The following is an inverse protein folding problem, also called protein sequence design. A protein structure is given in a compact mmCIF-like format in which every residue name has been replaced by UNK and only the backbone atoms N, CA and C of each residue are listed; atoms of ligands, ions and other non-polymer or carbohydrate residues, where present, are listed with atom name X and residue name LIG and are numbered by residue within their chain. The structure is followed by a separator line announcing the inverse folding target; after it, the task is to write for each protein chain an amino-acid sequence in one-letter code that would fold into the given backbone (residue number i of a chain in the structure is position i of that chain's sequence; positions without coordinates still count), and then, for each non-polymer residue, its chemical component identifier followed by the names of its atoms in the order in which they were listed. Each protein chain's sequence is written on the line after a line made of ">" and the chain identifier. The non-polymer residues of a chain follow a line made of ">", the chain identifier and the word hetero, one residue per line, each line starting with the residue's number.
data_IF_282933227310
#
_entry.id   IF_282933227310
#
_cell.length_a   1.000
_cell.length_b   1.000
_cell.length_c   1.000
_cell.angle_alpha   90.00
_cell.angle_beta   90.00
_cell.angle_gamma   90.00
#
_symmetry.space_group_name_H-M   'P 1'
#
loop_
_entity.id
_entity.type
_entity.pdbx_description
1 polymer ?
#
# COMPACT_ATOMS: atom_id res chain seq x y z
N UNK A 1 -28.32 12.47 63.09
CA UNK A 1 -28.93 13.09 62.18
C UNK A 1 -28.78 12.02 60.94
N UNK A 2 -29.69 10.90 60.18
CA UNK A 2 -30.78 11.63 59.25
C UNK A 2 -30.21 12.10 57.76
N UNK A 3 -31.03 11.72 56.68
CA UNK A 3 -32.23 10.23 57.07
C UNK A 3 -32.04 9.66 55.08
N UNK A 4 -32.75 8.25 55.20
CA UNK A 4 -32.60 7.66 53.78
C UNK A 4 -33.79 8.81 52.98
N UNK A 5 -33.68 8.13 52.05
CA UNK A 5 -34.77 7.94 51.09
C UNK A 5 -34.70 7.41 49.49
N UNK A 6 -35.70 6.99 48.46
CA UNK A 6 -35.30 6.42 47.50
C UNK A 6 -35.92 6.94 46.30
N UNK A 7 -35.74 6.87 44.87
CA UNK A 7 -36.51 7.20 43.52
C UNK A 7 -37.86 7.43 43.66
N UNK A 8 -38.71 7.94 42.81
CA UNK A 8 -39.16 7.31 41.37
C UNK A 8 -38.91 8.04 39.86
N UNK A 9 -39.43 7.43 39.24
CA UNK A 9 -39.48 7.73 37.53
C UNK A 9 -40.32 9.17 36.91
N UNK A 10 -40.74 8.82 35.64
CA UNK A 10 -41.80 9.50 34.99
C UNK A 10 -41.77 11.09 34.44
N UNK A 11 -41.76 11.38 33.53
CA UNK A 11 -42.72 10.59 32.08
C UNK A 11 -42.49 11.57 31.09
N UNK A 12 -42.75 10.63 29.47
CA UNK A 12 -43.02 11.93 28.49
C UNK A 12 -42.08 12.59 27.43
N UNK A 13 -41.71 12.02 26.15
CA UNK A 13 -43.03 11.35 24.91
C UNK A 13 -43.51 12.74 24.08
N UNK A 14 -42.91 12.75 23.22
CA UNK A 14 -43.26 12.99 21.16
C UNK A 14 -41.98 13.47 20.61
N UNK A 15 -41.94 12.67 19.83
CA UNK A 15 -42.73 12.11 18.14
C UNK A 15 -42.30 13.34 17.51
N UNK A 16 -41.44 13.38 16.96
CA UNK A 16 -42.23 14.15 15.12
C UNK A 16 -41.23 12.75 13.94
N UNK A 17 -41.78 12.20 12.91
CA UNK A 17 -40.83 11.87 12.14
C UNK A 17 -41.35 12.47 10.52
N UNK A 18 -40.53 12.62 9.78
CA UNK A 18 -40.36 12.98 8.21
C UNK A 18 -39.92 11.83 7.79
N UNK A 19 -40.71 10.79 7.24
CA UNK A 19 -40.01 10.08 6.25
C UNK A 19 -40.29 11.36 5.30
N UNK A 20 -39.42 10.92 3.94
CA UNK A 20 -38.68 11.47 2.29
C UNK A 20 -38.61 10.18 1.78
N UNK A 21 -39.56 10.25 0.90
CA UNK A 21 -39.68 9.18 -0.11
C UNK A 21 -38.93 9.02 -1.45
N UNK A 22 -38.10 8.05 -2.00
CA UNK A 22 -37.05 8.42 -3.55
C UNK A 22 -38.35 8.63 -4.34
N UNK A 23 -37.50 9.57 -5.17
CA UNK A 23 -37.91 10.09 -6.38
C UNK A 23 -37.72 8.81 -7.76
N UNK A 24 -38.82 9.18 -8.61
CA UNK A 24 -38.42 7.92 -9.31
C UNK A 24 -38.27 8.43 -10.75
N UNK A 25 -37.07 7.52 -10.88
CA UNK A 25 -36.44 7.61 -12.85
C UNK A 25 -37.44 7.22 -13.86
N UNK A 26 -37.84 7.95 -14.82
CA UNK A 26 -38.34 7.59 -16.17
C UNK A 26 -37.43 6.65 -16.96
N UNK A 27 -37.82 5.49 -17.37
CA UNK A 27 -37.17 4.42 -18.33
C UNK A 27 -37.33 5.03 -19.83
N UNK A 28 -36.16 4.68 -20.48
CA UNK A 28 -36.30 4.82 -22.23
C UNK A 28 -35.90 4.01 -22.98
N UNK A 29 -36.67 3.32 -23.81
CA UNK A 29 -36.57 1.72 -24.25
C UNK A 29 -35.28 1.87 -25.09
N UNK A 30 -35.17 0.79 -25.46
CA UNK A 30 -34.53 0.16 -26.71
C UNK A 30 -35.12 0.41 -27.79
N UNK A 31 -34.42 0.89 -29.27
CA UNK A 31 -34.78 1.07 -30.42
C UNK A 31 -33.16 0.87 -31.27
N UNK A 32 -33.49 -0.09 -32.33
CA UNK A 32 -32.62 -0.71 -33.07
C UNK A 32 -33.11 -0.48 -34.63
N UNK A 33 -32.65 -0.02 -35.34
CA UNK A 33 -32.52 -0.28 -36.89
C UNK A 33 -30.99 -0.27 -37.76
N UNK A 34 -30.88 -0.72 -38.35
CA UNK A 34 -30.03 -1.35 -39.68
C UNK A 34 -29.57 -0.45 -40.89
N UNK A 35 -28.84 -0.81 -41.73
CA UNK A 35 -28.64 -0.43 -42.90
C UNK A 35 -29.10 0.97 -43.77
N UNK A 36 -27.59 0.91 -44.37
CA UNK A 36 -27.59 1.24 -46.01
C UNK A 36 -26.11 1.72 -46.11
N UNK A 37 -25.62 1.12 -47.23
CA UNK A 37 -24.24 1.27 -48.06
C UNK A 37 -25.17 1.81 -49.97
N UNK A 38 -24.73 3.00 -49.92
CA UNK A 38 -23.72 2.86 -51.37
C UNK A 38 -21.92 3.06 -51.44
N UNK A 39 -21.42 2.42 -52.18
CA UNK A 39 -21.27 2.23 -53.50
C UNK A 39 -21.07 3.54 -54.11
N UNK A 40 -19.75 4.08 -54.14
CA UNK A 40 -18.41 3.44 -55.72
C UNK A 40 -18.93 4.32 -56.68
N UNK A 41 -17.75 4.93 -57.59
CA UNK A 41 -17.98 5.24 -58.51
C UNK A 41 -15.97 4.99 -58.92
N UNK A 42 -15.74 4.72 -59.81
CA UNK A 42 -14.65 4.31 -60.55
C UNK A 42 -13.95 4.74 -61.73
N UNK A 43 -13.21 5.82 -61.78
CA UNK A 43 -13.00 5.71 -63.00
C UNK A 43 -10.99 6.72 -63.41
N UNK A 44 -10.31 6.11 -63.33
CA UNK A 44 -9.60 5.59 -64.53
C UNK A 44 -9.13 6.22 -65.70
N UNK A 45 -8.26 6.60 -65.91
CA UNK A 45 -7.07 6.59 -67.10
C UNK A 45 -5.13 6.17 -66.84
N UNK A 46 -4.61 5.88 -67.74
CA UNK A 46 -3.62 5.39 -67.98
C UNK A 46 -2.53 6.35 -68.72
N UNK A 47 -1.49 5.43 -68.55
CA UNK A 47 -0.18 5.63 -69.50
C UNK A 47 0.73 4.61 -68.99
N UNK A 48 1.71 3.72 -69.74
CA UNK A 48 2.56 2.76 -69.56
C UNK A 48 4.14 3.42 -69.65
N UNK A 49 5.39 2.59 -68.86
CA UNK A 49 6.48 2.99 -68.98
C UNK A 49 7.67 2.11 -68.57
N UNK A 50 8.33 1.11 -68.87
CA UNK A 50 8.66 -0.63 -68.77
C UNK A 50 9.96 -0.72 -68.08
N UNK A 51 9.52 -1.95 -67.02
CA UNK A 51 10.71 -2.59 -66.39
C UNK A 51 11.61 -2.16 -65.78
N UNK A 52 11.54 -1.79 -64.24
CA UNK A 52 12.21 -2.74 -63.33
C UNK A 52 11.76 -3.40 -61.81
N UNK A 53 12.18 -5.24 -61.61
CA UNK A 53 11.29 -5.11 -60.47
C UNK A 53 11.90 -4.51 -58.80
N UNK A 54 10.76 -4.23 -58.09
CA UNK A 54 11.52 -3.35 -56.70
C UNK A 54 11.55 -4.78 -56.13
N UNK A 55 12.90 -5.22 -55.15
CA UNK A 55 13.19 -5.94 -54.19
C UNK A 55 12.12 -5.73 -53.00
N UNK A 56 11.10 -6.02 -52.93
CA UNK A 56 9.87 -6.51 -51.84
C UNK A 56 11.00 -7.07 -51.09
N UNK A 57 10.90 -6.15 -49.79
CA UNK A 57 11.17 -6.35 -48.16
C UNK A 57 10.12 -7.30 -47.67
N UNK A 58 10.64 -8.71 -47.65
CA UNK A 58 9.17 -9.71 -47.08
C UNK A 58 8.73 -9.01 -45.52
N UNK A 59 7.27 -9.10 -45.44
CA UNK A 59 7.06 -8.11 -44.14
C UNK A 59 6.98 -9.85 -43.31
N UNK A 60 8.14 -10.17 -42.11
CA UNK A 60 7.03 -11.12 -41.22
C UNK A 60 6.25 -11.58 -41.07
N UNK A 61 6.19 -12.79 -41.96
CA UNK A 61 4.65 -13.64 -41.21
C UNK A 61 4.76 -14.03 -40.25
N UNK A 62 3.48 -14.01 -39.05
CA UNK A 62 3.58 -14.44 -37.92
C UNK A 62 3.57 -15.56 -37.59
N UNK A 63 4.41 -16.20 -37.64
CA UNK A 63 5.33 -17.77 -37.91
C UNK A 63 4.76 -18.48 -36.79
N UNK A 64 3.75 -19.26 -36.69
CA UNK A 64 2.76 -20.45 -36.13
C UNK A 64 4.45 -20.57 -34.53
N UNK A 65 3.81 -20.12 -33.68
CA UNK A 65 4.80 -20.56 -32.94
C UNK A 65 5.47 -21.52 -32.41
N UNK A 66 7.39 -21.42 -32.91
CA UNK A 66 7.63 -22.65 -32.96
C UNK A 66 8.29 -22.87 -31.16
N UNK A 67 8.22 -24.04 -31.17
CA UNK A 67 8.39 -25.00 -29.60
C UNK A 67 9.80 -24.30 -29.49
N UNK A 68 9.79 -23.94 -27.88
CA UNK A 68 10.82 -23.00 -27.86
C UNK A 68 12.05 -24.06 -27.35
N UNK A 69 12.89 -24.34 -27.42
CA UNK A 69 14.41 -24.94 -27.22
C UNK A 69 14.59 -25.29 -25.75
N UNK A 70 14.34 -25.85 -25.15
CA UNK A 70 14.34 -26.03 -23.82
C UNK A 70 16.05 -25.92 -23.18
N UNK A 71 16.57 -26.59 -24.53
CA UNK A 71 18.31 -26.67 -23.90
C UNK A 71 19.31 -25.41 -24.54
N UNK A 72 18.39 -24.22 -25.21
CA UNK A 72 18.88 -22.90 -26.00
C UNK A 72 19.49 -22.19 -25.17
N UNK A 73 20.57 -21.43 -25.57
CA UNK A 73 21.80 -20.78 -24.94
C UNK A 73 21.23 -19.65 -24.35
N UNK A 74 21.79 -18.85 -23.51
CA UNK A 74 20.96 -17.59 -22.57
C UNK A 74 20.81 -16.17 -23.90
N UNK A 75 22.15 -16.42 -24.53
CA UNK A 75 21.30 -15.50 -25.72
C UNK A 75 20.35 -15.73 -26.81
N UNK A 76 20.14 -16.66 -27.03
CA UNK A 76 18.94 -17.19 -27.48
C UNK A 76 17.54 -17.39 -26.67
N UNK A 77 17.52 -17.36 -25.95
CA UNK A 77 16.42 -17.61 -24.77
C UNK A 77 16.04 -15.69 -24.59
N UNK A 78 17.28 -15.27 -24.21
CA UNK A 78 16.60 -13.68 -24.30
C UNK A 78 15.91 -13.10 -25.30
N UNK A 79 17.02 -12.98 -26.42
CA UNK A 79 15.88 -12.77 -27.45
C UNK A 79 14.85 -13.51 -28.30
N UNK A 80 14.49 -14.90 -27.27
CA UNK A 80 13.13 -15.45 -28.22
C UNK A 80 13.08 -16.05 -29.34
N UNK A 81 14.43 -16.52 -29.30
CA UNK A 81 14.60 -16.92 -30.49
C UNK A 81 14.91 -18.87 -30.67
N UNK A 82 15.10 -19.03 -31.79
CA UNK A 82 15.21 -20.67 -32.23
C UNK A 82 16.76 -21.30 -31.96
N UNK A 83 17.19 -21.34 -30.92
CA UNK A 83 18.83 -22.21 -30.80
C UNK A 83 19.04 -22.53 -31.38
N UNK A 84 20.00 -23.15 -32.26
CA UNK A 84 20.61 -24.28 -33.01
C UNK A 84 21.69 -25.53 -32.24
N UNK A 85 21.29 -25.42 -30.87
CA UNK A 85 22.08 -26.17 -30.18
C UNK A 85 23.41 -26.89 -29.98
N UNK A 86 24.05 -26.50 -30.71
CA UNK A 86 25.63 -26.06 -31.38
C UNK A 86 26.27 -26.12 -30.15
N UNK A 87 27.37 -27.40 -29.95
CA UNK A 87 28.55 -26.51 -29.09
C UNK A 87 29.71 -26.71 -30.07
N UNK A 88 30.63 -26.08 -29.28
CA UNK A 88 30.94 -24.76 -28.26
C UNK A 88 30.05 -23.50 -28.64
N UNK A 89 30.14 -22.70 -30.27
CA UNK A 89 28.78 -22.31 -30.26
C UNK A 89 27.58 -22.10 -31.10
N UNK A 90 26.34 -21.85 -30.88
CA UNK A 90 25.26 -21.97 -31.70
C UNK A 90 25.81 -21.14 -33.20
N UNK A 91 24.93 -21.67 -33.90
CA UNK A 91 24.48 -21.14 -35.47
C UNK A 91 23.76 -19.68 -35.29
N UNK A 92 23.31 -18.67 -34.29
CA UNK A 92 22.93 -18.24 -33.93
C UNK A 92 23.51 -17.12 -32.81
N UNK A 93 24.49 -17.52 -32.34
CA UNK A 93 25.66 -16.06 -31.77
C UNK A 93 26.28 -16.07 -32.28
N UNK A 94 27.35 -17.23 -33.20
CA UNK A 94 28.57 -16.95 -34.34
C UNK A 94 28.09 -15.82 -35.24
N UNK A 95 27.39 -16.13 -35.54
CA UNK A 95 27.25 -14.94 -37.37
C UNK A 95 26.49 -13.90 -36.73
N UNK A 96 26.39 -13.70 -35.38
CA UNK A 96 26.61 -11.79 -34.72
C UNK A 96 27.73 -11.54 -33.77
N UNK A 97 28.86 -12.28 -33.35
CA UNK A 97 29.60 -12.40 -32.94
C UNK A 97 29.51 -11.89 -31.19
N UNK A 98 28.71 -12.70 -30.71
CA UNK A 98 27.73 -13.16 -29.68
C UNK A 98 28.73 -13.96 -28.58
N UNK A 99 28.94 -14.08 -27.97
CA UNK A 99 29.56 -15.01 -26.87
C UNK A 99 28.35 -16.23 -26.25
N UNK A 100 28.72 -17.35 -26.93
CA UNK A 100 27.84 -18.22 -26.46
C UNK A 100 27.31 -18.87 -25.41
N UNK A 101 27.18 -18.49 -24.44
CA UNK A 101 26.73 -19.27 -23.25
C UNK A 101 26.19 -20.05 -23.41
N UNK A 102 25.49 -21.55 -22.69
CA UNK A 102 24.76 -22.56 -22.67
C UNK A 102 24.65 -22.90 -21.22
N UNK A 103 23.35 -23.17 -20.13
CA UNK A 103 23.24 -23.27 -19.08
C UNK A 103 24.23 -24.59 -18.87
N UNK A 104 24.75 -24.68 -17.75
CA UNK A 104 25.07 -26.03 -17.18
C UNK A 104 24.23 -27.08 -16.65
N UNK A 105 24.60 -28.19 -16.95
CA UNK A 105 23.21 -29.11 -16.41
C UNK A 105 24.20 -29.92 -15.05
N UNK A 106 22.70 -30.00 -13.75
CA UNK A 106 24.14 -30.44 -12.79
C UNK A 106 24.70 -32.16 -12.80
N UNK A 107 25.95 -32.21 -12.47
CA UNK A 107 26.50 -33.22 -12.76
C UNK A 107 25.89 -34.41 -12.04
N UNK A 108 25.59 -35.63 -12.29
CA UNK A 108 25.16 -36.84 -11.65
C UNK A 108 25.79 -37.49 -11.15
N UNK A 109 25.45 -37.94 -9.45
CA UNK A 109 26.00 -38.55 -8.68
C UNK A 109 25.40 -39.98 -8.58
N UNK A 110 26.13 -41.03 -8.90
CA UNK A 110 24.83 -42.31 -8.95
C UNK A 110 24.77 -42.58 -7.40
N UNK A 111 23.89 -43.34 -6.69
CA UNK A 111 23.10 -44.42 -7.15
C UNK A 111 21.67 -44.85 -6.41
N UNK A 112 20.45 -45.22 -6.09
CA UNK A 112 20.38 -45.80 -7.21
C UNK A 112 18.64 -46.03 -7.54
N UNK A 113 17.59 -46.79 -8.18
CA UNK A 113 16.41 -46.85 -8.82
C UNK A 113 15.84 -46.64 -7.52
N UNK A 114 14.44 -46.03 -7.94
CA UNK A 114 13.44 -47.21 -8.12
C UNK A 114 12.25 -46.22 -8.58
N UNK A 115 11.26 -46.66 -9.38
CA UNK A 115 9.28 -46.22 -9.25
C UNK A 115 9.34 -45.06 -10.59
N UNK A 116 8.63 -45.64 -11.41
CA UNK A 116 7.74 -44.29 -12.10
C UNK A 116 6.58 -44.33 -11.20
N UNK A 117 6.58 -43.01 -9.71
CA UNK A 117 5.72 -43.22 -9.04
C UNK A 117 5.23 -41.18 -9.90
N UNK A 118 3.67 -41.06 -9.95
CA UNK A 118 2.86 -39.57 -10.03
C UNK A 118 3.13 -38.83 -8.87
N UNK A 119 4.17 -38.12 -9.46
CA UNK A 119 4.62 -37.31 -8.31
C UNK A 119 3.47 -36.61 -7.20
N UNK A 120 2.91 -37.40 -6.02
CA UNK A 120 2.00 -36.78 -5.36
C UNK A 120 3.14 -35.38 -4.78
N UNK A 121 2.07 -34.32 -4.86
CA UNK A 121 2.56 -33.23 -3.84
C UNK A 121 2.46 -33.11 -2.86
N UNK A 122 3.15 -33.78 -2.27
CA UNK A 122 3.87 -33.52 -0.75
C UNK A 122 4.37 -32.40 -0.73
N UNK A 123 2.88 -31.68 0.21
CA UNK A 123 3.70 -30.09 0.31
C UNK A 123 5.11 -30.04 1.11
N UNK A 124 6.23 -29.50 0.48
CA UNK A 124 7.37 -29.14 1.27
C UNK A 124 7.07 -28.51 2.01
N UNK A 125 7.11 -28.59 2.99
CA UNK A 125 7.24 -27.29 3.85
C UNK A 125 7.84 -25.86 3.85
N UNK A 126 7.42 -24.67 3.06
CA UNK A 126 8.43 -24.25 3.07
C UNK A 126 9.57 -22.80 4.46
N UNK A 127 10.89 -23.23 4.36
CA UNK A 127 11.10 -22.98 5.45
C UNK A 127 11.53 -21.54 5.75
N UNK A 128 11.28 -20.65 4.70
CA UNK A 128 11.21 -19.23 4.09
C UNK A 128 9.88 -18.75 5.14
N UNK A 129 8.54 -19.47 4.64
CA UNK A 129 7.40 -19.13 5.42
C UNK A 129 7.69 -19.47 6.91
N UNK A 130 8.24 -20.34 7.34
CA UNK A 130 8.28 -20.57 8.52
C UNK A 130 9.16 -19.38 9.28
N UNK A 131 10.24 -19.55 9.01
CA UNK A 131 10.79 -18.47 9.46
C UNK A 131 10.20 -16.58 9.26
N UNK A 132 9.39 -16.54 8.34
CA UNK A 132 9.03 -15.42 8.27
C UNK A 132 7.69 -15.62 9.55
N UNK A 133 7.05 -16.38 9.56
CA UNK A 133 5.73 -16.81 10.62
C UNK A 133 6.21 -16.58 12.02
N UNK A 134 7.54 -16.87 12.12
CA UNK A 134 8.39 -16.90 13.87
C UNK A 134 9.00 -15.46 13.71
N UNK A 135 8.94 -14.84 13.11
CA UNK A 135 9.54 -13.13 12.50
C UNK A 135 8.16 -12.03 12.92
N UNK A 136 7.25 -12.26 12.62
CA UNK A 136 5.84 -12.42 12.27
C UNK A 136 5.86 -12.16 14.03
N UNK A 137 5.91 -13.44 14.63
CA UNK A 137 5.14 -13.69 15.89
C UNK A 137 6.04 -12.64 16.88
N UNK A 138 7.41 -12.72 16.83
CA UNK A 138 8.54 -12.16 18.17
C UNK A 138 8.74 -10.59 17.69
N UNK A 139 8.48 -10.04 16.37
CA UNK A 139 9.63 -8.64 15.68
C UNK A 139 9.03 -7.74 15.08
N UNK A 140 7.86 -8.27 14.28
CA UNK A 140 7.34 -8.14 12.29
C UNK A 140 5.74 -7.69 13.01
N UNK A 141 5.03 -7.99 13.92
CA UNK A 141 3.95 -7.67 14.51
C UNK A 141 3.49 -6.09 14.25
N UNK A 142 2.67 -5.43 13.73
CA UNK A 142 2.16 -4.26 13.72
C UNK A 142 2.37 -3.55 15.39
N UNK A 143 3.08 -2.31 15.35
CA UNK A 143 3.41 -1.91 16.79
C UNK A 143 2.61 -0.77 17.27
N UNK A 144 1.04 -0.76 16.73
CA UNK A 144 0.14 0.36 16.96
C UNK A 144 -1.04 -0.48 16.71
N UNK A 145 -2.07 -0.22 17.61
CA UNK A 145 -1.72 -0.29 19.32
C UNK A 145 -0.97 -0.66 20.02
N UNK A 146 -0.10 0.15 20.91
CA UNK A 146 0.54 -0.30 21.86
C UNK A 146 0.09 -1.44 22.40
N UNK A 147 0.79 -2.69 22.64
CA UNK A 147 0.28 -3.88 23.61
C UNK A 147 -0.75 -5.12 23.11
N UNK A 148 -0.69 -4.73 21.71
CA UNK A 148 -1.38 -5.23 20.86
C UNK A 148 -1.13 -6.85 20.71
N UNK A 149 -0.16 -7.24 20.99
CA UNK A 149 0.75 -8.48 20.70
C UNK A 149 -0.39 -10.15 20.77
N UNK A 150 -1.36 -10.08 21.70
CA UNK A 150 -1.76 -10.97 21.82
C UNK A 150 -3.24 -11.30 20.83
N UNK A 151 -3.49 -10.34 20.18
CA UNK A 151 -4.07 -9.88 19.22
C UNK A 151 -3.70 -10.43 17.92
N UNK A 152 -2.33 -10.00 17.62
CA UNK A 152 -1.48 -11.07 16.54
C UNK A 152 -1.11 -12.09 16.44
N UNK A 153 -0.72 -12.77 18.03
CA UNK A 153 -0.85 -13.97 18.23
C UNK A 153 -1.83 -14.81 17.61
N UNK A 154 -3.06 -14.56 17.92
CA UNK A 154 -4.42 -14.87 17.86
C UNK A 154 -4.57 -14.93 16.15
N UNK A 155 -4.12 -13.30 15.31
CA UNK A 155 -4.49 -13.70 14.10
C UNK A 155 -3.28 -14.42 13.24
N UNK A 156 -2.39 -14.88 13.96
CA UNK A 156 -1.30 -15.74 13.19
C UNK A 156 -2.06 -16.91 13.39
N UNK A 157 -2.87 -17.16 14.40
CA UNK A 157 -3.52 -18.91 14.23
C UNK A 157 -4.59 -19.33 13.47
N UNK A 158 -4.68 -17.73 12.72
CA UNK A 158 -6.10 -17.80 11.59
C UNK A 158 -5.51 -18.23 10.31
N UNK A 159 -5.60 -19.73 9.53
CA UNK A 159 -5.65 -20.23 8.67
C UNK A 159 -6.22 -19.41 7.17
N UNK A 160 -6.22 -18.20 6.69
CA UNK A 160 -7.01 -17.15 6.49
C UNK A 160 -6.30 -15.96 5.32
N UNK A 161 -6.90 -15.32 5.02
CA UNK A 161 -6.26 -14.70 3.98
C UNK A 161 -5.44 -13.46 4.31
N UNK A 162 -5.36 -13.14 6.10
CA UNK A 162 -4.44 -12.58 6.53
C UNK A 162 -2.95 -13.24 6.32
N UNK A 163 -2.73 -14.52 6.07
CA UNK A 163 -1.66 -15.49 5.92
C UNK A 163 -0.95 -14.92 5.61
N UNK A 164 -0.94 -14.78 3.93
CA UNK A 164 -0.03 -13.74 3.02
C UNK A 164 0.67 -12.60 3.23
N UNK A 165 -0.32 -11.63 4.19
CA UNK A 165 -0.25 -10.49 4.26
C UNK A 165 0.66 -10.77 5.22
N UNK A 166 0.63 -11.22 6.74
CA UNK A 166 1.52 -11.64 7.72
C UNK A 166 3.26 -11.79 7.35
N UNK A 167 3.08 -12.93 6.41
CA UNK A 167 4.27 -13.32 6.07
C UNK A 167 5.01 -12.87 5.18
N UNK A 168 4.31 -11.63 4.05
CA UNK A 168 4.60 -10.62 3.63
C UNK A 168 5.19 -9.24 4.65
N UNK A 169 4.76 -9.31 5.30
CA UNK A 169 4.45 -8.03 6.14
C UNK A 169 6.62 -8.85 6.85
N UNK A 170 5.97 -9.79 7.46
CA UNK A 170 7.57 -10.46 8.25
C UNK A 170 8.70 -10.63 7.43
N UNK A 171 9.07 -11.24 5.85
CA UNK A 171 9.59 -11.06 4.59
C UNK A 171 9.84 -9.57 4.81
N UNK A 172 9.47 -8.60 4.24
CA UNK A 172 9.73 -7.24 4.48
C UNK A 172 10.83 -6.47 5.50
N UNK A 173 9.73 -6.62 6.85
CA UNK A 173 10.81 -6.38 8.01
C UNK A 173 12.16 -6.97 7.85
N UNK A 174 12.57 -8.45 8.05
CA UNK A 174 13.40 -9.49 7.62
C UNK A 174 14.72 -8.84 6.97
N UNK A 175 14.56 -8.17 5.52
CA UNK A 175 14.79 -7.44 4.49
C UNK A 175 15.44 -6.23 4.78
N UNK A 176 14.62 -5.38 5.60
CA UNK A 176 15.23 -4.56 6.39
C UNK A 176 16.22 -4.45 7.21
N UNK A 177 15.83 -5.46 8.34
CA UNK A 177 16.56 -5.92 9.56
C UNK A 177 18.10 -6.69 9.63
N UNK A 178 18.24 -7.94 8.88
CA UNK A 178 18.77 -8.82 8.68
C UNK A 178 19.39 -8.97 7.71
N UNK A 179 20.10 -8.40 6.69
CA UNK A 179 20.86 -8.14 5.86
C UNK A 179 21.02 -9.25 4.80
N UNK A 180 19.58 -10.20 5.07
CA UNK A 180 19.12 -11.11 4.25
C UNK A 180 18.10 -10.66 2.91
N UNK A 181 18.15 -10.35 1.79
CA UNK A 181 17.28 -10.08 0.64
C UNK A 181 16.17 -10.90 0.62
N UNK A 182 14.83 -10.39 1.03
CA UNK A 182 13.60 -11.26 0.45
C UNK A 182 12.37 -10.43 -0.08
N UNK A 183 13.08 -9.21 -0.42
CA UNK A 183 11.83 -8.48 -1.38
C UNK A 183 11.00 -9.20 -2.25
N UNK A 184 12.05 -10.09 -2.88
CA UNK A 184 10.94 -10.88 -4.18
C UNK A 184 9.88 -11.55 -3.66
N UNK A 185 10.23 -12.33 -2.07
CA UNK A 185 9.43 -13.23 -1.63
C UNK A 185 8.45 -12.40 -0.79
N UNK A 186 8.50 -11.29 -0.49
CA UNK A 186 7.60 -10.64 0.14
C UNK A 186 6.63 -9.85 -0.71
N UNK A 187 7.37 -9.15 -1.99
CA UNK A 187 6.07 -8.89 -3.12
C UNK A 187 5.37 -9.70 -3.51
N UNK A 188 5.97 -11.37 -3.63
CA UNK A 188 4.90 -12.66 -4.36
C UNK A 188 3.79 -12.67 -3.09
N UNK A 189 4.38 -12.67 -1.73
CA UNK A 189 3.69 -12.74 -0.77
C UNK A 189 1.96 -11.40 -0.59
N UNK A 190 2.92 -10.24 -1.16
CA UNK A 190 1.97 -9.05 -0.62
C UNK A 190 1.09 -9.29 -2.23
N UNK A 191 1.39 -9.82 -3.26
CA UNK A 191 0.39 -9.48 -3.96
C UNK A 191 -0.57 -10.76 -3.98
N UNK A 192 -0.34 -12.28 -3.55
CA UNK A 192 -1.37 -13.33 -3.32
C UNK A 192 -2.50 -12.46 -2.02
N UNK A 193 -1.54 -11.69 -1.00
CA UNK A 193 -2.38 -11.12 0.14
C UNK A 193 -3.42 -10.04 -0.77
N UNK A 194 -3.16 -9.43 -1.27
CA UNK A 194 -4.09 -7.87 -2.22
C UNK A 194 -5.16 -9.13 -3.13
N UNK A 195 -4.77 -9.79 -3.50
CA UNK A 195 -5.58 -10.69 -4.85
C UNK A 195 -6.88 -11.88 -3.91
N UNK A 196 -6.42 -12.45 -2.37
CA UNK A 196 -7.07 -13.00 -1.51
C UNK A 196 -8.09 -12.32 -0.85
N UNK A 197 -7.42 -10.75 -0.91
CA UNK A 197 -8.53 -9.93 0.05
C UNK A 197 -9.56 -9.19 -0.71
N UNK A 198 -9.10 -8.58 -1.76
CA UNK A 198 -10.08 -8.56 -3.37
C UNK A 198 -11.07 -9.55 -3.37
N UNK A 199 -10.38 -10.90 -3.62
CA UNK A 199 -11.33 -11.86 -3.92
C UNK A 199 -12.56 -11.72 -2.51
N UNK A 200 -11.90 -11.70 -1.22
CA UNK A 200 -12.83 -11.90 -0.12
C UNK A 200 -13.84 -10.88 -0.14
N UNK A 201 -13.49 -9.83 -0.07
CA UNK A 201 -14.54 -8.55 0.02
C UNK A 201 -15.15 -8.23 -0.88
N UNK A 202 -14.46 -9.44 -2.26
CA UNK A 202 -16.42 -9.00 -3.23
C UNK A 202 -17.82 -10.43 -2.42
N UNK A 203 -17.33 -10.93 -1.36
CA UNK A 203 -18.41 -11.85 -1.02
C UNK A 203 -18.46 -11.20 0.53
N UNK A 204 -19.80 -11.58 0.88
CA UNK A 204 -20.02 -11.34 2.21
C UNK A 204 -19.44 -12.18 3.54
N UNK A 205 -19.73 -11.28 4.97
CA UNK A 205 -18.66 -11.92 5.57
C UNK A 205 -20.03 -12.95 5.86
N UNK A 206 -19.32 -14.33 6.15
CA UNK A 206 -20.11 -15.52 7.24
C UNK A 206 -20.07 -15.61 8.17
N UNK A 207 -18.84 -15.07 8.83
CA UNK A 207 -18.44 -15.49 10.34
C UNK A 207 -17.53 -13.79 10.82
N UNK A 208 -17.89 -14.21 12.04
CA UNK A 208 -16.71 -12.58 12.23
C UNK A 208 -15.24 -12.65 12.82
N UNK A 209 -14.96 -14.42 12.01
CA UNK A 209 -13.41 -14.38 11.99
C UNK A 209 -13.15 -14.45 10.38
N UNK A 210 -14.18 -14.03 9.61
CA UNK A 210 -13.80 -13.60 8.45
C UNK A 210 -13.86 -12.35 8.36
N UNK A 211 -14.62 -11.46 8.89
CA UNK A 211 -14.30 -9.82 9.19
C UNK A 211 -12.65 -9.84 9.79
N UNK A 212 -12.59 -10.56 10.79
CA UNK A 212 -11.44 -10.26 11.45
C UNK A 212 -10.18 -10.73 10.77
N UNK A 213 -10.14 -11.91 9.87
CA UNK A 213 -8.72 -11.87 8.94
C UNK A 213 -8.85 -10.91 7.63
N UNK A 214 -10.18 -10.22 7.18
CA UNK A 214 -10.01 -9.34 6.03
C UNK A 214 -9.23 -8.26 6.74
N UNK A 215 -9.39 -7.72 8.27
CA UNK A 215 -9.19 -6.54 8.97
C UNK A 215 -7.49 -6.66 9.07
N UNK A 216 -7.52 -8.11 9.73
CA UNK A 216 -6.28 -8.53 9.72
C UNK A 216 -4.81 -8.20 8.50
N UNK A 217 -5.50 -8.34 7.30
CA UNK A 217 -4.92 -8.77 6.19
C UNK A 217 -4.73 -7.24 5.18
N UNK A 218 -5.93 -6.54 5.91
CA UNK A 218 -5.62 -4.28 5.35
C UNK A 218 -4.38 -3.84 6.29
N UNK A 219 -4.67 -4.42 7.73
CA UNK A 219 -3.63 -3.61 8.58
C UNK A 219 -1.97 -3.94 8.00
N UNK A 220 -2.01 -5.14 7.62
CA UNK A 220 -0.48 -5.80 7.42
C UNK A 220 -0.05 -5.40 6.17
N UNK A 221 -1.11 -5.21 5.51
CA UNK A 221 -0.52 -4.58 3.85
C UNK A 221 -0.50 -3.31 3.97
N UNK A 222 -1.43 -2.62 5.17
CA UNK A 222 -0.42 -1.00 5.35
C UNK A 222 0.51 -0.70 5.82
N UNK A 223 0.84 -1.65 6.87
CA UNK A 223 2.50 -1.60 7.87
C UNK A 223 3.28 -1.97 6.42
N UNK A 224 3.42 -3.27 5.40
CA UNK A 224 4.14 -3.49 4.37
C UNK A 224 4.59 -1.95 3.87
N UNK A 225 3.08 -1.18 3.31
CA UNK A 225 2.92 0.05 2.40
C UNK A 225 4.29 0.83 3.25
N UNK A 226 4.04 1.52 4.65
CA UNK A 226 5.18 2.15 5.24
C UNK A 226 6.69 1.23 5.42
N UNK A 227 6.61 0.53 5.19
CA UNK A 227 8.23 -0.20 5.03
C UNK A 227 8.88 -0.58 3.45
N UNK A 228 7.75 -0.02 2.30
CA UNK A 228 8.09 0.57 1.55
C UNK A 228 8.74 1.91 0.99
N UNK A 229 10.03 2.23 0.23
CA UNK A 229 10.74 3.71 0.56
C UNK A 229 9.79 4.92 -0.97
N UNK A 230 8.45 3.76 -1.59
CA UNK A 230 7.89 4.48 -2.86
C UNK A 230 6.70 4.89 -2.81
N UNK A 231 6.11 3.75 -1.57
CA UNK A 231 4.60 3.87 -1.41
C UNK A 231 3.89 4.53 -0.56
N UNK A 232 4.20 6.06 -0.43
CA UNK A 232 3.39 6.53 0.72
C UNK A 232 2.07 7.26 0.58
N UNK A 233 1.61 6.94 -1.11
CA UNK A 233 0.56 6.90 -1.70
C UNK A 233 -0.36 5.97 -0.83
N UNK A 234 0.07 4.45 -1.64
CA UNK A 234 -0.46 3.41 -1.33
C UNK A 234 -1.04 2.94 0.20
N UNK A 235 0.07 3.46 0.97
CA UNK A 235 -0.05 3.89 3.05
C UNK A 235 -1.03 4.62 3.37
N UNK A 236 -1.13 5.83 2.19
CA UNK A 236 -2.88 6.41 2.55
C UNK A 236 -3.73 5.97 2.13
N UNK A 237 -3.89 5.11 1.01
CA UNK A 237 -5.21 4.39 0.41
C UNK A 237 -5.06 3.12 0.92
N UNK A 238 -4.32 2.78 1.87
CA UNK A 238 -4.50 1.26 2.59
C UNK A 238 -5.30 1.88 3.96
N UNK A 239 -4.53 3.14 4.19
CA UNK A 239 -5.01 3.39 5.39
C UNK A 239 -6.69 3.58 5.52
N UNK A 240 -7.05 4.38 4.48
CA UNK A 240 -8.35 4.49 4.11
C UNK A 240 -9.61 3.34 4.29
N UNK A 241 -9.06 2.42 3.33
CA UNK A 241 -9.65 0.91 3.46
C UNK A 241 -9.06 0.14 4.69
N UNK A 242 -8.59 0.72 5.88
CA UNK A 242 -8.56 -0.37 7.12
C UNK A 242 -9.61 0.35 7.74
N UNK A 243 -10.16 1.08 7.85
CA UNK A 243 -10.96 2.43 8.50
C UNK A 243 -12.30 2.04 7.93
N UNK A 244 -12.62 1.71 6.48
CA UNK A 244 -13.61 1.11 6.08
C UNK A 244 -14.24 -0.20 6.37
N UNK A 245 -13.10 -0.82 6.02
CA UNK A 245 -13.32 -2.61 6.49
C UNK A 245 -14.10 -2.18 8.19
N UNK A 246 -12.85 -1.64 9.09
CA UNK A 246 -13.27 -1.32 10.69
C UNK A 246 -15.00 -0.95 10.75
N UNK A 247 -15.24 0.16 9.84
CA UNK A 247 -16.81 0.40 10.10
C UNK A 247 -17.73 0.06 9.07
N UNK A 248 -17.36 -1.12 8.67
CA UNK A 248 -18.45 -1.51 7.36
C UNK A 248 -18.62 -3.06 7.30
N UNK A 249 -17.46 -3.68 8.29
CA UNK A 249 -17.58 -5.31 7.60
C UNK A 249 -17.59 -6.00 9.06
N UNK A 250 -17.38 -5.72 10.16
CA UNK A 250 -17.21 -5.95 11.41
C UNK A 250 -18.82 -6.00 12.05
N UNK A 251 -19.61 -7.05 12.01
CA UNK A 251 -20.89 -7.07 12.12
C UNK A 251 -21.25 -6.95 13.86
N UNK A 252 -20.29 -7.07 14.35
CA UNK A 252 -20.53 -7.25 16.27
C UNK A 252 -18.75 -6.37 16.70
N UNK A 253 -18.92 -5.61 17.04
CA UNK A 253 -17.40 -5.04 17.47
C UNK A 253 -17.16 -5.98 18.80
N UNK A 254 -18.62 -6.35 19.73
CA UNK A 254 -17.51 -7.04 20.75
C UNK A 254 -17.02 -8.54 20.83
N UNK A 255 -17.69 -8.79 19.51
CA UNK A 255 -16.80 -9.96 19.01
C UNK A 255 -15.76 -10.69 18.21
N UNK A 256 -15.60 -9.03 17.84
CA UNK A 256 -13.87 -9.34 17.27
C UNK A 256 -12.94 -9.04 17.94
N UNK A 257 -11.82 -9.87 17.61
CA UNK A 257 -10.40 -10.36 18.28
C UNK A 257 -10.07 -8.31 18.15
N UNK A 258 -10.46 -7.82 17.91
CA UNK A 258 -9.93 -6.49 17.66
C UNK A 258 -11.25 -5.27 18.21
N UNK A 259 -12.27 -5.25 18.77
CA UNK A 259 -12.83 -4.53 19.72
C UNK A 259 -12.01 -3.27 19.92
N UNK A 260 -10.71 -3.93 20.85
CA UNK A 260 -9.56 -3.05 21.24
C UNK A 260 -9.08 -2.13 20.47
N UNK A 261 -9.27 -2.01 19.30
CA UNK A 261 -8.97 -1.07 18.14
C UNK A 261 -9.68 0.14 18.06
N UNK A 262 -10.04 1.11 18.61
CA UNK A 262 -10.75 1.96 19.20
C UNK A 262 -9.74 3.28 18.98
N UNK A 263 -10.31 4.11 18.67
CA UNK A 263 -9.66 5.41 18.56
C UNK A 263 -9.33 5.84 20.02
N UNK A 264 -10.06 5.60 21.06
CA UNK A 264 -9.93 6.13 22.28
C UNK A 264 -8.74 4.90 23.01
N UNK A 265 -9.08 3.75 22.70
CA UNK A 265 -7.75 2.51 23.14
C UNK A 265 -6.57 2.86 22.45
N UNK A 266 -6.76 3.49 21.53
CA UNK A 266 -5.37 3.63 20.36
C UNK A 266 -4.63 5.07 21.57
N UNK A 267 -5.25 6.14 21.74
CA UNK A 267 -4.97 7.37 22.29
C UNK A 267 -4.53 6.99 23.67
N UNK A 268 -5.20 6.09 24.47
CA UNK A 268 -4.66 5.68 25.68
C UNK A 268 -3.60 4.90 25.39
N UNK A 269 -3.25 4.00 25.29
CA UNK A 269 -2.05 3.01 24.58
C UNK A 269 -1.18 4.51 24.29
N UNK A 270 -0.92 5.18 23.46
CA UNK A 270 -0.19 6.25 23.31
C UNK A 270 0.36 6.91 24.97
N UNK A 271 -0.65 7.42 25.29
CA UNK A 271 -0.27 8.35 26.44
C UNK A 271 0.11 7.10 27.36
N UNK A 272 -0.08 6.03 28.10
CA UNK A 272 0.18 5.43 28.73
C UNK A 272 1.92 5.08 28.51
N UNK A 273 2.26 4.56 26.88
CA UNK A 273 3.70 4.42 26.96
C UNK A 273 4.27 5.72 26.61
N UNK A 274 3.93 6.43 26.83
CA UNK A 274 4.65 8.18 26.69
C UNK A 274 5.08 8.43 28.22
N UNK A 275 4.29 8.09 28.77
CA UNK A 275 4.37 8.24 30.84
C UNK A 275 4.95 7.15 31.09
N UNK A 276 5.22 6.29 30.78
CA UNK A 276 6.05 4.97 30.79
C UNK A 276 7.88 5.36 30.06
N UNK A 277 7.64 6.14 28.91
CA UNK A 277 9.25 6.88 29.07
C UNK A 277 9.12 7.96 28.69
N UNK A 278 9.00 9.20 29.68
CA UNK A 278 8.58 10.45 29.82
C UNK A 278 10.39 10.76 30.50
N UNK A 279 11.23 11.44 29.07
CA UNK A 279 11.95 12.41 28.77
C UNK A 279 12.33 13.46 28.30
N UNK A 280 12.43 14.32 29.47
CA UNK A 280 11.71 15.71 29.22
C UNK A 280 13.11 16.69 27.40
N UNK A 281 12.65 16.44 26.63
CA UNK A 281 13.56 16.29 25.73
C UNK A 281 13.13 18.19 25.27
N UNK A 282 13.89 18.19 24.69
CA UNK A 282 13.86 19.94 24.24
C UNK A 282 12.47 20.06 22.83
N UNK A 283 12.00 21.12 23.20
CA UNK A 283 10.49 21.52 22.30
C UNK A 283 11.06 22.29 21.32
N UNK A 284 10.77 21.44 20.15
CA UNK A 284 10.33 21.15 18.98
C UNK A 284 9.95 22.82 18.32
N UNK A 285 11.14 23.64 17.67
CA UNK A 285 10.33 24.84 17.16
C UNK A 285 9.60 25.15 15.78
N UNK A 286 8.19 25.45 16.53
CA UNK A 286 7.00 24.74 15.29
C UNK A 286 6.50 26.41 14.61
N UNK A 287 7.44 27.42 14.88
CA UNK A 287 6.69 28.71 14.18
C UNK A 287 7.66 28.37 12.60
N UNK A 288 8.62 27.78 12.20
CA UNK A 288 8.64 27.95 10.76
C UNK A 288 8.01 27.04 10.13
N UNK A 289 7.25 25.75 11.05
CA UNK A 289 6.13 24.68 10.12
C UNK A 289 5.02 25.53 9.98
N UNK A 290 4.64 26.42 10.75
CA UNK A 290 3.20 27.23 10.65
C UNK A 290 3.45 28.31 9.82
N UNK A 291 4.98 28.94 9.56
CA UNK A 291 5.32 29.67 8.70
C UNK A 291 4.97 29.30 7.06
N UNK A 292 5.30 28.00 6.75
CA UNK A 292 5.65 26.98 5.68
C UNK A 292 3.88 26.27 5.45
N UNK A 293 3.06 26.25 6.21
CA UNK A 293 1.91 26.17 5.99
C UNK A 293 1.28 27.67 5.95
N UNK A 294 1.54 28.35 6.32
CA UNK A 294 0.87 30.22 5.58
C UNK A 294 1.13 29.95 3.80
N UNK A 295 2.20 29.64 3.53
CA UNK A 295 2.77 29.58 2.05
C UNK A 295 1.86 28.41 1.56
N UNK A 296 1.84 27.48 1.91
CA UNK A 296 0.93 26.27 1.23
C UNK A 296 0.04 26.69 1.11
N UNK A 297 -0.73 27.41 1.75
CA UNK A 297 -2.51 27.89 1.63
C UNK A 297 -2.46 28.17 0.19
N UNK A 298 -1.62 29.29 -0.28
CA UNK A 298 -1.96 29.88 -1.76
C UNK A 298 -2.28 28.79 -2.88
N UNK A 299 -1.53 27.47 -2.47
CA UNK A 299 -1.49 26.02 -2.98
C UNK A 299 -2.92 25.58 -3.43
N UNK A 300 -3.74 25.45 -2.40
CA UNK A 300 -4.82 24.76 -1.65
C UNK A 300 -6.15 25.23 -2.38
N UNK A 301 -6.65 24.60 -3.59
CA UNK A 301 -7.83 24.54 -4.46
C UNK A 301 -8.78 23.80 -4.09
N UNK A 302 -8.62 22.48 -3.61
CA UNK A 302 -9.62 21.33 -3.32
C UNK A 302 -9.98 21.34 -2.09
N UNK A 303 -11.24 20.98 -1.97
CA UNK A 303 -12.00 20.86 -0.45
C UNK A 303 -11.16 19.78 0.28
N UNK A 304 -10.31 18.93 0.05
CA UNK A 304 -10.03 18.05 0.21
C UNK A 304 -8.32 18.70 1.19
N UNK A 305 -8.18 19.10 0.37
CA UNK A 305 -6.61 20.00 0.67
C UNK A 305 -6.73 21.24 1.40
N UNK A 306 -7.90 22.25 1.33
CA UNK A 306 -8.16 23.20 2.75
C UNK A 306 -8.95 21.92 4.04
N UNK A 307 -9.11 21.07 3.84
CA UNK A 307 -9.91 20.33 4.98
C UNK A 307 -8.38 20.01 5.84
N UNK A 308 -7.42 19.37 4.87
CA UNK A 308 -5.97 18.52 5.57
C UNK A 308 -5.06 20.16 6.29
N UNK A 309 -4.76 20.99 5.35
CA UNK A 309 -4.47 22.25 5.33
C UNK A 309 -4.81 22.60 7.32
N UNK A 310 -6.27 22.91 7.62
CA UNK A 310 -7.02 23.58 8.48
C UNK A 310 -6.73 22.34 9.65
N UNK A 311 -6.70 21.51 9.71
CA UNK A 311 -6.28 20.15 10.27
C UNK A 311 -4.92 20.11 10.96
N UNK A 312 -3.52 20.72 10.19
CA UNK A 312 -2.76 21.08 10.18
C UNK A 312 -1.59 22.04 10.80
N UNK A 313 -2.90 23.24 10.58
CA UNK A 313 -2.88 24.52 11.12
C UNK A 313 -3.42 24.45 12.31
N UNK A 314 -4.21 23.40 13.00
CA UNK A 314 -4.77 23.21 14.46
C UNK A 314 -3.88 22.13 15.10
N UNK A 315 -3.30 21.61 14.60
CA UNK A 315 -2.38 20.50 15.35
C UNK A 315 -0.91 20.80 15.77
N UNK A 316 -0.49 22.42 14.65
CA UNK A 316 0.71 23.03 15.04
C UNK A 316 0.49 24.03 16.00
N UNK A 317 -0.94 24.71 16.46
CA UNK A 317 -1.19 25.34 17.24
C UNK A 317 -1.26 24.90 18.65
N UNK A 318 -1.70 23.49 18.70
CA UNK A 318 -2.51 22.68 19.52
C UNK A 318 -0.66 22.22 20.12
N UNK A 319 0.58 22.39 19.30
CA UNK A 319 1.77 21.32 19.00
C UNK A 319 2.71 22.62 20.07
N UNK A 320 2.39 23.89 19.92
CA UNK A 320 2.64 24.61 20.65
C UNK A 320 2.35 25.17 22.62
N UNK A 321 1.26 24.39 22.12
CA UNK A 321 0.34 25.13 23.65
C UNK A 321 0.47 23.66 24.67
N UNK A 322 0.73 22.47 24.00
CA UNK A 322 0.70 21.32 24.51
C UNK A 322 1.11 20.28 23.70
N UNK A 323 2.57 19.61 23.56
CA UNK A 323 2.48 18.62 22.57
C UNK A 323 2.36 17.60 22.77
N UNK A 324 2.32 17.37 23.77
CA UNK A 324 1.40 15.98 24.75
C UNK A 324 0.10 15.81 23.71
N UNK A 325 -0.79 16.95 23.99
CA UNK A 325 -2.19 16.44 23.62
C UNK A 325 -2.33 16.50 21.73
N UNK A 326 -1.02 17.08 21.26
CA UNK A 326 -0.81 17.59 19.94
C UNK A 326 -0.30 16.19 19.47
N UNK A 327 0.34 15.43 19.93
CA UNK A 327 0.84 13.81 19.26
C UNK A 327 -0.59 13.03 19.67
N UNK A 328 -0.74 12.68 20.71
CA UNK A 328 -2.55 12.31 20.55
C UNK A 328 -3.78 12.23 19.88
N UNK A 329 -3.55 13.96 19.22
CA UNK A 329 -4.49 13.79 18.40
C UNK A 329 -4.07 13.80 16.92
N UNK A 330 -3.09 13.60 16.46
CA UNK A 330 -2.36 12.79 15.38
C UNK A 330 -3.01 11.75 14.98
N UNK A 331 -3.18 10.83 15.57
CA UNK A 331 -3.80 9.62 15.33
C UNK A 331 -5.48 9.78 14.24
N UNK A 332 -5.94 10.83 15.29
CA UNK A 332 -7.24 11.19 14.37
C UNK A 332 -7.14 11.94 13.15
N UNK A 333 -5.89 12.29 12.85
CA UNK A 333 -5.71 13.05 11.13
C UNK A 333 -5.10 12.18 10.16
N UNK A 334 -4.79 11.05 10.78
CA UNK A 334 -4.31 10.16 9.92
C UNK A 334 -5.40 9.94 9.04
N UNK A 335 -6.69 9.73 10.28
CA UNK A 335 -8.18 9.19 9.29
C UNK A 335 -8.99 10.41 8.45
N UNK A 336 -8.33 11.82 8.04
CA UNK A 336 -8.66 12.63 7.56
C UNK A 336 -9.29 12.50 6.36
N UNK A 337 -8.59 11.13 5.18
CA UNK A 337 -8.97 10.65 4.54
C UNK A 337 -10.26 9.80 4.57
N UNK A 338 -10.69 9.52 5.31
CA UNK A 338 -12.18 9.13 5.42
C UNK A 338 -13.34 10.01 5.88
N UNK A 339 -13.01 10.86 5.92
CA UNK A 339 -13.89 12.53 5.77
C UNK A 339 -13.90 13.06 5.11
N UNK A 340 -13.09 12.45 3.91
CA UNK A 340 -13.93 12.66 2.52
C UNK A 340 -14.58 12.41 1.87
N UNK A 341 -15.35 12.65 0.85
CA UNK A 341 -15.84 12.27 -0.09
C UNK A 341 -15.22 11.11 -0.97
N UNK A 342 -15.90 10.51 -1.53
CA UNK A 342 -15.05 9.90 -2.86
C UNK A 342 -14.42 10.82 -3.85
N UNK A 343 -14.70 11.64 -4.43
CA UNK A 343 -14.67 12.43 -5.66
C UNK A 343 -13.56 13.58 -4.67
N UNK A 344 -13.63 14.14 -3.78
CA UNK A 344 -12.41 14.57 -3.21
C UNK A 344 -11.17 13.76 -3.00
N UNK A 345 -11.29 12.42 -2.09
CA UNK A 345 -10.37 11.49 -2.23
C UNK A 345 -9.61 10.90 -3.05
N UNK A 346 -10.45 10.54 -4.15
CA UNK A 346 -9.74 10.62 -5.81
C UNK A 346 -8.88 11.97 -5.87
N UNK A 347 -9.56 13.04 -6.48
CA UNK A 347 -8.82 14.50 -6.15
C UNK A 347 -7.08 14.29 -5.63
N UNK A 348 -7.70 14.00 -3.91
CA UNK A 348 -6.55 14.27 -3.41
C UNK A 348 -5.61 13.30 -3.29
N UNK A 349 -5.56 11.76 -4.30
CA UNK A 349 -4.71 10.97 -4.48
C UNK A 349 -4.10 10.85 -5.57
N UNK A 350 -4.34 11.98 -6.86
CA UNK A 350 -3.70 11.62 -7.68
C UNK A 350 -2.23 12.00 -7.53
N UNK A 351 -1.55 11.10 -8.39
CA UNK A 351 -0.31 11.65 -8.27
C UNK A 351 0.54 13.25 -8.98
N UNK A 352 -0.67 13.56 -9.71
CA UNK A 352 0.02 14.94 -10.23
C UNK A 352 -0.49 15.75 -9.12
N UNK A 353 -1.33 15.60 -8.04
CA UNK A 353 -1.91 17.17 -6.95
C UNK A 353 -0.74 17.11 -6.54
N UNK A 354 0.08 18.22 -6.64
CA UNK A 354 1.01 18.59 -5.76
C UNK A 354 0.97 18.98 -4.55
N UNK A 355 -0.04 20.17 -4.43
CA UNK A 355 -0.24 20.37 -3.05
C UNK A 355 -0.64 19.34 -2.02
N UNK A 356 -1.66 18.19 -2.35
CA UNK A 356 -1.99 16.80 -1.46
C UNK A 356 -0.74 16.60 -0.87
N UNK A 357 0.19 15.99 -2.37
CA UNK A 357 1.73 15.65 -1.82
C UNK A 357 2.45 16.16 -1.01
N UNK A 358 2.41 17.76 -0.95
CA UNK A 358 3.07 18.75 -0.27
C UNK A 358 2.46 18.62 1.43
N UNK A 359 1.48 18.83 1.53
CA UNK A 359 0.54 18.66 2.48
C UNK A 359 0.79 17.04 3.65
N UNK A 360 0.60 16.20 3.05
CA UNK A 360 1.01 14.39 3.68
C UNK A 360 2.38 14.82 3.69
N UNK A 361 3.79 15.90 3.26
CA UNK A 361 4.62 15.95 3.41
C UNK A 361 4.97 16.58 4.80
N UNK A 362 4.03 17.46 4.76
CA UNK A 362 4.24 18.39 6.36
C UNK A 362 3.50 17.29 7.58
N UNK A 363 2.54 16.82 7.44
CA UNK A 363 2.34 15.33 8.30
C UNK A 363 2.82 14.96 8.75
N UNK A 364 3.60 14.05 7.77
CA UNK A 364 4.78 12.76 8.11
C UNK A 364 5.92 13.48 8.62
N UNK A 365 6.51 14.52 8.57
CA UNK A 365 6.99 15.36 9.37
C UNK A 365 6.82 16.18 10.60
N UNK A 366 5.79 16.81 10.75
CA UNK A 366 5.02 17.17 12.22
C UNK A 366 4.91 15.71 13.18
N UNK A 367 4.53 14.64 12.54
CA UNK A 367 4.31 13.48 12.99
C UNK A 367 6.05 13.04 13.37
N UNK A 368 6.76 12.49 13.04
CA UNK A 368 8.50 12.27 13.27
C UNK A 368 8.48 13.30 14.18
N UNK A 369 8.36 14.72 13.92
CA UNK A 369 9.22 15.68 15.39
C UNK A 369 8.36 15.43 16.42
N UNK A 370 6.84 14.99 16.99
CA UNK A 370 6.44 15.11 18.16
C UNK A 370 6.63 13.68 18.61
N UNK A 371 7.10 12.40 17.54
CA UNK A 371 7.56 11.33 18.22
C UNK A 371 9.21 11.42 18.39
N UNK A 372 9.39 12.13 18.16
CA UNK A 372 10.97 12.41 18.09
C UNK A 372 11.04 13.41 19.97
N UNK A 373 9.75 13.89 20.45
CA UNK A 373 9.43 14.61 21.48
C UNK A 373 9.20 13.84 22.72
N UNK A 374 8.63 12.90 22.46
CA UNK A 374 7.88 11.80 23.31
C UNK A 374 8.54 10.74 23.41
N UNK A 375 8.66 10.13 22.62
CA UNK A 375 9.40 8.38 22.36
C UNK A 375 10.72 8.44 22.86
N UNK A 376 11.08 7.28 23.50
CA UNK A 376 12.26 6.82 23.76
C UNK A 376 13.43 6.53 22.36
N UNK A 377 14.29 5.74 22.30
CA UNK A 377 14.76 5.23 21.26
C UNK A 377 14.06 3.97 21.46
N UNK A 378 13.59 4.21 20.31
CA UNK A 378 12.44 2.98 19.21
C UNK A 378 12.92 1.95 19.62
N UNK A 379 12.24 0.91 20.09
CA UNK A 379 12.29 -0.98 19.82
C UNK A 379 13.19 -1.08 19.04
N UNK A 380 14.32 -1.48 18.64
CA UNK A 380 14.77 -1.63 17.38
C UNK A 380 13.74 -2.18 16.02
N UNK A 381 13.28 -2.99 16.16
CA UNK A 381 11.90 -3.74 15.68
C UNK A 381 10.70 -2.89 14.75
N UNK A 382 10.72 -1.36 15.40
CA UNK A 382 9.82 -0.72 14.78
C UNK A 382 10.71 0.86 13.81
N UNK A 383 11.86 0.70 14.05
CA UNK A 383 12.62 2.31 14.11
C UNK A 383 12.59 2.57 12.25
N UNK A 384 12.18 1.90 11.36
CA UNK A 384 12.32 1.74 10.09
C UNK A 384 11.23 2.57 9.53
N UNK A 385 10.06 3.14 10.09
CA UNK A 385 8.87 3.60 9.40
C UNK A 385 9.19 5.18 9.24
N UNK A 386 10.11 5.59 10.13
CA UNK A 386 10.77 7.10 10.39
C UNK A 386 11.94 7.10 9.28
N UNK A 387 12.14 6.18 9.09
CA UNK A 387 13.00 6.19 7.71
C UNK A 387 12.58 6.36 6.66
N UNK A 388 11.90 5.15 6.56
CA UNK A 388 11.10 5.43 4.92
C UNK A 388 10.09 6.95 4.80
N UNK A 389 9.61 7.56 6.27
CA UNK A 389 9.02 8.69 6.26
C UNK A 389 10.10 10.33 5.57
N UNK A 390 11.15 10.10 5.87
CA UNK A 390 12.15 10.89 5.30
C UNK A 390 12.70 10.72 3.95
N UNK A 391 12.51 9.44 4.12
CA UNK A 391 12.78 9.41 2.26
C UNK A 391 11.56 9.06 1.33
N UNK A 392 10.10 8.89 2.05
CA UNK A 392 8.63 9.68 0.96
C UNK A 392 9.08 11.19 1.08
N UNK A 393 9.79 11.77 1.76
CA UNK A 393 9.09 13.31 1.80
C UNK A 393 10.53 14.11 0.88
N UNK A 394 11.55 12.80 1.05
CA UNK A 394 12.92 13.39 -0.13
C UNK A 394 12.58 12.94 -1.36
N UNK A 395 11.97 12.25 -1.54
CA UNK A 395 11.38 11.75 -3.28
C UNK A 395 10.23 12.96 -3.20
N UNK A 396 9.47 12.88 -2.70
CA UNK A 396 7.95 13.63 -3.03
C UNK A 396 8.67 15.00 -3.52
N UNK A 397 9.64 15.80 -3.01
CA UNK A 397 10.34 17.24 -3.40
C UNK A 397 10.98 16.47 -4.54
N UNK A 398 11.68 15.65 -5.02
CA UNK A 398 12.76 15.51 -5.79
C UNK A 398 11.49 15.46 -6.85
N UNK A 399 10.63 14.55 -7.23
CA UNK A 399 9.50 14.29 -8.48
C UNK A 399 8.47 15.34 -8.31
N UNK A 400 8.60 16.80 -7.19
CA UNK A 400 7.20 17.78 -7.80
C UNK A 400 8.10 18.69 -9.03
N UNK A 401 7.23 19.32 -9.48
CA UNK A 401 7.57 20.46 -10.59
C UNK A 401 8.50 21.25 -9.40
N UNK A 402 9.32 22.39 -9.86
CA UNK A 402 10.12 23.40 -9.64
C UNK A 402 9.24 24.32 -8.66
N UNK A 403 7.92 24.88 -9.47
CA UNK A 403 6.73 25.70 -8.25
C UNK A 403 6.48 25.28 -6.77
N UNK A 404 7.14 24.26 -6.54
CA UNK A 404 6.71 23.62 -5.69
C UNK A 404 7.80 23.74 -4.60
N UNK A 405 9.52 24.20 -4.63
CA UNK A 405 10.42 23.91 -4.21
C UNK A 405 9.94 24.99 -2.61
N UNK A 406 9.75 25.70 -2.76
CA UNK A 406 9.65 27.16 -2.20
C UNK A 406 8.17 26.34 -0.56
N UNK A 407 7.41 25.66 -1.03
CA UNK A 407 6.39 24.53 -0.19
C UNK A 407 7.11 23.22 0.48
N UNK A 408 8.16 22.74 0.07
CA UNK A 408 9.13 21.91 0.43
C UNK A 408 9.92 22.16 1.18
N UNK A 409 10.49 23.31 1.67
CA UNK A 409 11.49 23.59 2.57
C UNK A 409 11.52 23.19 3.41
N UNK A 410 10.68 23.01 4.50
CA UNK A 410 10.30 22.75 5.81
C UNK A 410 10.24 20.99 6.27
N UNK A 411 9.53 20.54 5.38
CA UNK A 411 9.39 19.15 5.49
C UNK A 411 10.99 18.57 4.73
N UNK A 412 11.93 19.01 4.16
CA UNK A 412 12.55 19.04 3.41
C UNK A 412 13.86 19.24 4.88
N UNK A 413 13.77 19.68 5.61
CA UNK A 413 14.84 20.41 6.31
C UNK A 413 14.58 19.52 7.01
N UNK A 414 13.48 19.16 8.00
CA UNK A 414 12.96 17.76 8.58
C UNK A 414 13.93 16.87 8.42
N UNK A 415 13.45 16.21 7.20
CA UNK A 415 13.77 14.67 7.00
C UNK A 415 15.38 14.87 6.56
N UNK A 416 16.01 15.99 6.72
CA UNK A 416 17.48 16.02 6.53
C UNK A 416 18.09 16.31 7.64
N UNK A 417 17.64 16.62 8.47
CA UNK A 417 18.03 16.91 9.92
C UNK A 417 19.14 18.21 9.93
N UNK A 418 19.03 19.28 8.61
CA UNK A 418 19.77 20.61 8.58
C UNK A 418 18.41 21.37 8.86
N UNK A 419 16.96 21.28 9.77
CA UNK A 419 16.82 22.56 10.64
C UNK A 419 16.98 22.08 11.76
N UNK A 420 17.13 22.59 12.46
CA UNK A 420 18.16 22.24 14.51
C UNK A 420 17.01 21.35 15.29
N UNK A 421 17.39 19.82 15.53
CA UNK A 421 16.62 19.58 16.75
C UNK A 421 17.42 20.36 18.27
#
# INVERSE_FOLDING_TARGET
>A
MARYSASPNSDGSSTDSMFLTPLRQPSVSTESDAITTPSRTDENETSDAEKQPPKRKRKPVPGKGFHKSKRGCFNCKRRRVKCSEAKPECRGCSRMGLTCIYPESPSPTPDKSHGSSIANAKAGVNLDHLRFFRHFLLEAYPPAPHGTEAVWHNVAALSSEASNAILGLAAQHLTLFHGTDYSIQALDLRVAAINGLNEALSQPCLTSTDADARYAAIIALTYQSAYMPDAMMEFIMMMRGWMFIQTKLVPDPEMSMFRDFTREAFVGSMRQHVELQRNDKATIALDDFLASLHIVRSLCQGTGEIKYLSALERLGRLAKESPMEAFLEIVPCYALTNKMTEDEFKAFTLPSNGTARVLLAHFLMLNYALEMQFLGPTPKHFAFCKQISTAWVIRVAASLPPKFQQHMMWPLGMASGSMGM
#
